data_IF_093968792089
#
_entry.id   IF_093968792089
#
_cell.length_a   1.000
_cell.length_b   1.000
_cell.length_c   1.000
_cell.angle_alpha   90.00
_cell.angle_beta   90.00
_cell.angle_gamma   90.00
#
_symmetry.space_group_name_H-M   'P 1'
#
loop_
_entity.id
_entity.type
_entity.pdbx_description
1 polymer ?
#
# COMPACT_ATOMS: atom_id res chain seq x y z
N UNK A 1 12.31 12.15 6.87
CA UNK A 1 13.73 11.95 6.75
C UNK A 1 14.16 12.07 8.38
N UNK A 2 14.02 12.25 8.96
CA UNK A 2 14.54 12.42 10.57
C UNK A 2 13.94 10.58 11.08
N UNK A 3 12.59 10.67 10.95
CA UNK A 3 11.76 9.34 11.74
C UNK A 3 12.32 8.18 10.42
N UNK A 4 12.51 8.13 9.30
CA UNK A 4 13.39 7.06 8.40
C UNK A 4 14.72 6.58 8.75
N UNK A 5 15.79 7.74 9.57
CA UNK A 5 16.87 7.56 10.17
C UNK A 5 17.07 7.21 11.53
N UNK A 6 15.92 7.20 12.26
CA UNK A 6 15.55 6.71 13.56
C UNK A 6 15.36 5.64 13.35
N UNK A 7 14.44 4.83 12.34
CA UNK A 7 13.72 3.52 11.94
C UNK A 7 14.95 2.79 11.59
N UNK A 8 15.67 3.26 10.68
CA UNK A 8 16.40 2.23 9.47
C UNK A 8 18.17 2.79 10.78
N UNK A 9 17.96 3.15 12.01
CA UNK A 9 18.84 3.22 13.07
C UNK A 9 18.51 2.46 14.11
N UNK A 10 17.43 2.21 14.50
CA UNK A 10 16.63 1.67 15.30
C UNK A 10 16.88 0.14 14.75
N UNK A 11 16.59 -0.11 13.47
CA UNK A 11 16.52 -1.79 12.85
C UNK A 11 18.21 -2.47 12.83
N UNK A 12 18.77 -1.03 12.22
CA UNK A 12 20.69 -1.51 12.30
C UNK A 12 20.93 -2.23 13.94
N UNK A 13 20.68 -0.76 14.55
CA UNK A 13 20.64 -1.45 16.44
C UNK A 13 20.30 -2.35 16.18
N UNK A 14 18.78 -3.06 16.21
CA UNK A 14 18.06 -4.21 16.88
C UNK A 14 19.26 -5.18 16.17
N UNK A 15 19.66 -4.99 14.93
CA UNK A 15 20.60 -6.26 14.21
C UNK A 15 21.81 -6.27 14.43
N UNK A 16 22.19 -4.69 14.57
CA UNK A 16 23.99 -4.92 15.52
C UNK A 16 23.65 -5.21 16.45
N UNK A 17 22.96 -5.56 17.68
CA UNK A 17 22.92 -5.36 19.26
C UNK A 17 22.40 -6.57 19.07
N UNK A 18 21.79 -7.22 18.57
CA UNK A 18 21.66 -8.78 18.32
C UNK A 18 22.81 -9.35 17.91
N UNK A 19 23.54 -8.70 16.83
CA UNK A 19 25.00 -9.37 16.47
C UNK A 19 25.44 -9.05 17.26
N UNK A 20 25.89 -7.72 18.03
CA UNK A 20 26.50 -7.88 19.27
C UNK A 20 26.63 -8.56 20.25
N UNK A 21 25.55 -8.63 20.79
CA UNK A 21 24.82 -10.22 22.01
C UNK A 21 25.39 -11.02 21.35
N UNK A 22 25.33 -11.49 20.14
CA UNK A 22 25.79 -12.77 19.74
C UNK A 22 27.18 -12.86 19.63
N UNK A 23 28.09 -11.97 19.27
CA UNK A 23 29.92 -11.56 19.54
C UNK A 23 29.96 -11.59 20.56
N UNK A 24 29.69 -10.85 21.72
CA UNK A 24 29.99 -10.25 22.70
C UNK A 24 29.61 -11.47 24.05
N UNK A 25 28.79 -12.18 23.95
CA UNK A 25 28.44 -12.81 25.05
C UNK A 25 28.04 -14.42 25.35
N UNK A 26 28.54 -14.99 23.76
CA UNK A 26 28.39 -16.65 23.55
C UNK A 26 29.29 -17.29 23.19
N UNK A 27 30.84 -17.32 23.37
CA UNK A 27 31.70 -18.54 23.04
C UNK A 27 30.99 -19.48 22.02
N UNK A 28 31.15 -19.92 21.45
CA UNK A 28 30.95 -21.03 20.48
C UNK A 28 29.60 -21.27 19.54
N UNK A 29 29.26 -19.81 18.97
CA UNK A 29 27.94 -19.70 17.95
C UNK A 29 28.42 -21.17 16.39
N UNK A 30 27.80 -22.13 16.49
CA UNK A 30 27.65 -22.63 14.68
C UNK A 30 27.22 -22.04 14.05
N UNK A 31 27.79 -21.83 12.92
CA UNK A 31 27.37 -20.99 11.22
C UNK A 31 25.61 -20.66 11.17
N UNK A 32 25.08 -22.14 11.50
CA UNK A 32 23.77 -22.52 11.72
C UNK A 32 22.63 -21.87 12.31
N UNK A 33 23.01 -21.09 13.17
CA UNK A 33 22.32 -20.23 14.37
C UNK A 33 22.19 -18.86 13.04
N UNK A 34 23.54 -18.33 12.28
CA UNK A 34 23.24 -17.64 11.92
C UNK A 34 22.64 -17.29 11.00
N UNK A 35 22.72 -18.70 10.26
CA UNK A 35 21.88 -18.75 8.83
C UNK A 35 20.31 -18.78 8.69
N UNK A 36 20.04 -19.56 10.03
CA UNK A 36 18.28 -19.04 10.82
C UNK A 36 17.97 -17.89 11.07
N UNK A 37 18.85 -17.04 11.49
CA UNK A 37 18.77 -15.50 12.19
C UNK A 37 18.16 -14.96 10.66
N UNK A 38 19.24 -15.44 9.60
CA UNK A 38 19.13 -14.69 7.99
C UNK A 38 17.73 -15.24 7.39
N UNK A 39 17.35 -16.49 7.73
CA UNK A 39 16.01 -16.90 7.31
C UNK A 39 15.26 -16.55 7.39
N UNK A 40 15.05 -16.40 8.95
CA UNK A 40 13.85 -15.31 9.87
C UNK A 40 13.79 -14.03 9.22
N UNK A 41 14.55 -13.37 9.40
CA UNK A 41 14.97 -11.90 9.00
C UNK A 41 14.58 -11.44 7.70
N UNK A 42 14.79 -12.82 6.60
CA UNK A 42 14.13 -12.95 5.42
C UNK A 42 12.70 -12.59 5.30
N UNK A 43 12.17 -13.55 5.98
CA UNK A 43 10.55 -13.64 5.99
C UNK A 43 9.78 -12.45 6.04
N UNK A 44 10.36 -11.78 7.32
CA UNK A 44 9.93 -10.54 7.59
C UNK A 44 10.21 -9.02 6.44
N UNK A 45 11.79 -9.58 5.79
CA UNK A 45 12.18 -7.86 5.37
C UNK A 45 12.10 -8.42 4.23
N UNK A 46 11.48 -9.64 3.39
CA UNK A 46 10.79 -9.35 2.11
C UNK A 46 9.73 -8.78 2.00
N UNK A 47 8.96 -9.28 2.62
CA UNK A 47 7.34 -8.46 2.33
C UNK A 47 7.64 -6.50 2.68
N UNK A 48 8.32 -6.27 3.59
CA UNK A 48 8.34 -4.95 4.30
C UNK A 48 8.82 -4.13 2.90
N UNK A 49 10.28 -4.87 2.23
CA UNK A 49 11.04 -4.23 0.97
C UNK A 49 10.61 -4.51 -0.54
N UNK A 50 10.24 -5.44 -0.59
CA UNK A 50 9.75 -5.85 -2.24
C UNK A 50 8.65 -6.05 -2.69
N UNK A 51 7.85 -5.72 -1.59
CA UNK A 51 5.84 -5.82 -1.87
C UNK A 51 5.69 -4.39 -1.29
N UNK A 52 6.02 -3.51 -0.80
CA UNK A 52 5.91 -2.29 -0.37
C UNK A 52 5.10 -2.10 1.14
N UNK A 53 4.96 -3.12 1.35
CA UNK A 53 4.60 -3.35 3.08
C UNK A 53 4.93 -2.40 4.01
N UNK A 54 5.58 -1.64 3.56
CA UNK A 54 6.09 -0.34 4.39
C UNK A 54 5.07 0.52 4.51
N UNK A 55 4.40 0.53 2.70
CA UNK A 55 3.46 1.41 3.03
C UNK A 55 2.13 0.99 3.81
N UNK A 56 1.73 -0.13 3.89
CA UNK A 56 1.01 -0.89 5.14
C UNK A 56 1.21 -0.42 6.13
N UNK A 57 1.95 -0.31 6.49
CA UNK A 57 2.74 -0.02 8.12
C UNK A 57 2.55 1.60 8.41
N UNK A 58 2.75 2.72 7.64
CA UNK A 58 2.76 3.88 7.24
C UNK A 58 1.17 4.35 7.01
N UNK A 59 0.32 3.86 6.56
CA UNK A 59 -1.07 4.00 6.75
C UNK A 59 -2.17 3.00 7.62
N UNK A 60 -1.27 1.88 8.51
CA UNK A 60 -2.10 1.62 9.53
C UNK A 60 -2.78 2.62 10.65
N UNK A 61 -2.23 3.84 10.86
CA UNK A 61 -2.76 4.91 11.88
C UNK A 61 -4.07 5.77 11.25
N UNK A 62 -4.35 5.23 10.12
CA UNK A 62 -5.52 6.20 9.04
C UNK A 62 -6.44 5.67 9.45
N UNK A 63 -8.11 5.95 8.98
CA UNK A 63 -9.26 6.18 9.12
C UNK A 63 -9.54 5.25 8.16
N UNK A 64 -10.18 4.03 8.54
CA UNK A 64 -10.93 3.02 7.97
C UNK A 64 -11.53 3.44 6.31
N UNK A 65 -12.30 4.98 6.12
CA UNK A 65 -12.42 5.42 5.48
C UNK A 65 -11.43 6.24 4.40
N UNK A 66 -11.40 6.19 3.30
CA UNK A 66 -10.48 7.55 2.62
C UNK A 66 -11.50 9.07 2.66
N UNK A 67 -10.43 9.84 2.78
CA UNK A 67 -11.04 10.97 2.38
C UNK A 67 -10.29 11.99 1.71
N UNK A 68 -10.57 13.35 1.51
CA UNK A 68 -9.23 14.15 0.52
C UNK A 68 -10.51 15.72 1.38
N UNK A 69 -9.53 16.68 1.27
CA UNK A 69 -9.67 17.83 1.41
C UNK A 69 -9.14 18.49 0.25
N UNK A 70 -10.40 19.73 -0.43
CA UNK A 70 -10.52 20.80 -1.72
C UNK A 70 -9.62 22.01 -0.91
N UNK A 71 -8.62 22.50 -1.65
CA UNK A 71 -7.97 24.06 -1.04
C UNK A 71 -7.78 24.44 -2.34
N UNK A 72 -7.60 26.35 -2.41
CA UNK A 72 -7.30 26.34 -3.20
C UNK A 72 -5.42 26.92 -3.15
N UNK A 73 -4.87 26.72 -4.23
CA UNK A 73 -3.17 26.96 -3.95
C UNK A 73 -2.83 28.39 -4.91
N UNK A 74 -2.30 29.03 -3.63
CA UNK A 74 -2.26 30.37 -3.81
C UNK A 74 -0.74 30.95 -5.04
N UNK A 75 -0.24 29.78 -4.55
CA UNK A 75 1.32 29.97 -5.40
C UNK A 75 1.29 29.39 -6.79
N UNK A 76 -0.05 28.56 -7.57
CA UNK A 76 0.39 28.96 -8.58
C UNK A 76 -1.51 28.82 -9.26
N UNK A 77 -2.30 29.68 -8.30
CA UNK A 77 -3.74 29.95 -9.27
C UNK A 77 -4.82 28.98 -9.29
N UNK A 78 -4.44 27.76 -8.82
CA UNK A 78 -5.30 26.38 -8.84
C UNK A 78 -5.96 25.86 -7.65
N UNK A 79 -6.09 24.61 -7.71
CA UNK A 79 -6.47 23.80 -6.51
C UNK A 79 -5.27 22.22 -6.14
N UNK A 80 -5.38 22.46 -4.74
CA UNK A 80 -4.69 21.40 -4.08
C UNK A 80 -5.80 20.49 -3.32
N UNK A 81 -5.84 18.49 -3.88
CA UNK A 81 -6.50 17.65 -3.25
C UNK A 81 -5.62 17.68 -2.29
N UNK A 82 -5.73 17.54 -1.19
CA UNK A 82 -4.67 16.52 0.18
C UNK A 82 -5.82 15.45 0.42
N UNK A 83 -5.02 14.23 -0.06
CA UNK A 83 -6.20 13.11 -0.53
C UNK A 83 -5.35 12.24 0.99
N UNK A 84 -5.73 11.40 1.55
CA UNK A 84 -5.57 10.63 2.42
C UNK A 84 -6.23 9.38 2.77
N UNK A 85 -5.33 8.09 1.97
CA UNK A 85 -5.53 7.32 1.90
C UNK A 85 -6.60 6.15 3.60
N UNK A 86 -7.24 5.14 2.94
CA UNK A 86 -8.03 4.56 4.43
C UNK A 86 -6.34 3.38 4.55
N UNK A 87 -6.69 2.97 5.69
CA UNK A 87 -6.12 1.65 6.19
C UNK A 87 -6.53 0.41 6.01
N UNK A 88 -5.11 -0.67 5.83
CA UNK A 88 -5.58 -1.33 5.32
C UNK A 88 -6.75 -2.30 6.76
N UNK A 89 -7.12 -3.78 6.09
CA UNK A 89 -8.24 -4.11 6.94
C UNK A 89 -7.21 -4.75 7.60
N UNK A 90 -7.23 -4.88 9.30
CA UNK A 90 -6.25 -5.23 9.89
C UNK A 90 -6.54 -6.32 10.41
N UNK A 91 -7.97 -6.87 10.36
CA UNK A 91 -8.74 -8.17 10.66
C UNK A 91 -8.58 -9.58 10.23
N UNK A 92 -7.91 -9.73 8.90
CA UNK A 92 -7.74 -10.79 8.54
C UNK A 92 -6.27 -11.37 8.95
N UNK A 93 -5.08 -9.83 8.79
CA UNK A 93 -3.84 -10.29 9.03
C UNK A 93 -2.91 -10.38 9.74
N UNK A 94 -3.62 -9.45 11.19
CA UNK A 94 -2.82 -9.27 12.21
C UNK A 94 -3.02 -10.39 13.30
N UNK A 95 -3.99 -12.00 12.91
CA UNK A 95 -3.96 -12.87 13.87
C UNK A 95 -2.90 -13.81 13.06
N UNK A 96 -2.67 -13.89 11.75
CA UNK A 96 -1.62 -14.80 11.46
C UNK A 96 -0.20 -13.84 10.89
N UNK A 97 -0.03 -12.81 11.33
CA UNK A 97 1.11 -12.70 11.34
C UNK A 97 2.21 -12.60 13.06
N UNK A 98 0.42 -12.19 13.75
CA UNK A 98 0.85 -13.15 15.38
C UNK A 98 1.51 -14.22 15.42
N UNK A 99 0.44 -15.45 14.49
CA UNK A 99 1.14 -16.24 14.69
C UNK A 99 2.44 -16.85 13.93
N UNK A 100 2.48 -16.54 12.56
CA UNK A 100 3.62 -16.33 11.94
C UNK A 100 4.99 -15.87 12.71
N UNK A 101 4.73 -14.94 13.62
CA UNK A 101 5.84 -13.94 14.29
C UNK A 101 5.98 -15.08 15.55
N UNK A 102 5.01 -15.80 16.09
CA UNK A 102 5.53 -16.73 17.40
C UNK A 102 5.72 -18.14 16.51
N UNK A 103 5.68 -18.68 15.60
CA UNK A 103 5.56 -19.23 15.03
C UNK A 103 7.86 -19.08 14.85
N UNK A 104 7.97 -18.35 14.19
CA UNK A 104 9.32 -17.88 14.00
C UNK A 104 10.00 -17.69 14.77
N UNK A 105 9.50 -17.29 16.09
CA UNK A 105 10.19 -17.02 17.52
C UNK A 105 10.63 -18.55 18.17
N UNK A 106 9.39 -19.16 18.32
CA UNK A 106 9.39 -20.86 18.26
C UNK A 106 10.96 -21.72 17.25
N UNK A 107 10.66 -21.33 16.10
CA UNK A 107 11.43 -21.97 15.67
C UNK A 107 13.24 -21.89 15.72
N UNK A 108 13.34 -20.48 16.28
CA UNK A 108 15.09 -20.22 16.21
C UNK A 108 14.91 -21.09 17.85
N UNK A 109 14.17 -20.60 18.56
CA UNK A 109 14.00 -21.53 20.37
C UNK A 109 14.00 -23.13 20.12
N UNK A 110 13.25 -23.65 19.55
CA UNK A 110 13.54 -25.34 19.24
C UNK A 110 14.80 -25.96 18.32
N UNK A 111 14.83 -24.57 17.71
CA UNK A 111 15.73 -24.78 16.17
C UNK A 111 17.23 -24.94 16.81
N UNK A 112 17.70 -24.43 17.48
CA UNK A 112 19.05 -24.67 18.47
C UNK A 112 19.24 -26.39 18.94
N UNK A 113 17.90 -27.42 19.12
CA UNK A 113 17.83 -28.30 19.46
C UNK A 113 18.11 -29.44 18.41
N UNK A 114 17.09 -28.92 17.10
CA UNK A 114 16.61 -30.01 16.42
C UNK A 114 16.70 -29.07 14.91
N UNK A 115 17.55 -29.37 13.92
CA UNK A 115 17.32 -28.79 13.06
C UNK A 115 15.82 -29.28 12.14
N UNK A 116 15.48 -30.24 12.20
CA UNK A 116 14.09 -30.74 11.63
C UNK A 116 13.03 -29.83 12.19
N UNK A 117 12.28 -29.54 13.49
CA UNK A 117 11.96 -28.57 14.31
C UNK A 117 11.66 -27.42 13.94
N UNK A 118 13.20 -26.87 13.55
CA UNK A 118 13.21 -25.42 12.89
C UNK A 118 12.70 -25.37 11.58
N UNK A 119 12.59 -26.30 10.59
CA UNK A 119 12.52 -26.29 9.28
C UNK A 119 10.90 -26.47 9.00
N UNK A 120 10.28 -27.24 10.17
CA UNK A 120 8.77 -27.57 10.39
C UNK A 120 8.04 -26.58 10.49
N UNK A 121 8.81 -25.81 11.57
CA UNK A 121 7.84 -24.55 12.39
C UNK A 121 8.12 -23.50 11.39
N UNK A 122 9.29 -23.34 10.82
CA UNK A 122 9.59 -21.99 10.02
C UNK A 122 8.86 -22.26 8.50
N UNK A 123 8.48 -23.02 8.06
CA UNK A 123 7.44 -23.49 6.92
C UNK A 123 6.05 -23.19 7.12
N UNK A 124 5.30 -23.97 8.00
CA UNK A 124 4.06 -22.88 9.00
C UNK A 124 3.94 -21.36 8.57
N UNK A 125 5.30 -21.34 9.78
CA UNK A 125 5.17 -19.46 9.79
C UNK A 125 5.10 -19.01 8.15
N UNK A 126 5.96 -19.31 7.55
CA UNK A 126 6.07 -18.40 5.96
C UNK A 126 4.73 -18.75 5.46
N UNK A 127 4.05 -19.84 5.59
CA UNK A 127 2.89 -20.09 5.09
C UNK A 127 1.26 -18.98 5.51
N UNK A 128 1.54 -18.97 7.30
CA UNK A 128 0.85 -18.12 7.95
C UNK A 128 1.20 -16.94 7.18
N UNK A 129 2.49 -15.83 7.16
CA UNK A 129 2.92 -15.33 7.18
C UNK A 129 2.48 -14.23 5.38
N UNK A 130 2.84 -15.54 4.64
CA UNK A 130 2.22 -15.42 3.60
C UNK A 130 0.68 -15.06 2.93
N UNK A 131 0.23 -15.87 3.52
CA UNK A 131 -1.57 -15.86 3.45
C UNK A 131 -1.66 -14.50 3.99
N UNK A 132 -1.05 -13.74 5.44
CA UNK A 132 -1.19 -12.55 5.62
C UNK A 132 -1.07 -11.27 4.62
N UNK A 133 -0.06 -11.71 4.21
CA UNK A 133 0.34 -10.75 3.19
C UNK A 133 -0.38 -10.84 2.08
N UNK A 134 -0.98 -11.77 1.55
CA UNK A 134 -2.45 -11.62 0.18
C UNK A 134 -3.05 -10.94 0.70
N UNK A 135 -3.64 -10.92 2.09
CA UNK A 135 -4.55 -9.41 2.26
C UNK A 135 -4.66 -8.30 2.42
N UNK A 136 -3.27 -7.89 2.79
CA UNK A 136 -2.89 -6.99 3.28
C UNK A 136 -2.32 -6.09 1.78
N UNK A 137 -0.86 -6.70 0.96
CA UNK A 137 0.09 -6.33 0.03
C UNK A 137 -1.16 -5.88 -1.49
N UNK A 138 -1.79 -6.51 -2.08
CA UNK A 138 -2.80 -5.94 -3.45
C UNK A 138 -2.97 -4.28 -2.91
N UNK A 139 -2.34 -3.56 -3.95
CA UNK A 139 -2.65 -2.02 -4.24
C UNK A 139 -1.78 -1.56 -2.70
N UNK A 140 -1.02 -2.25 -1.94
CA UNK A 140 0.19 -1.10 -1.23
C UNK A 140 1.11 -0.55 -1.72
N UNK A 141 1.60 -0.71 -2.52
CA UNK A 141 2.81 0.16 -3.71
C UNK A 141 1.49 1.99 -3.70
N UNK A 142 0.15 1.91 -4.21
CA UNK A 142 -0.25 3.03 -4.30
C UNK A 142 -0.97 3.37 -2.89
N UNK A 143 -0.80 2.70 -1.98
CA UNK A 143 -1.50 3.20 -0.39
C UNK A 143 -1.05 4.26 0.38
N UNK A 144 -0.85 5.44 -0.23
CA UNK A 144 0.56 6.99 0.29
C UNK A 144 -0.56 7.98 -0.04
N UNK A 145 -0.42 8.82 1.53
CA UNK A 145 -1.11 10.26 1.19
C UNK A 145 -0.28 10.77 0.50
N UNK A 146 -1.10 11.55 -0.58
CA UNK A 146 -0.79 12.30 -1.77
C UNK A 146 -1.11 13.72 -1.80
N UNK A 147 -0.46 14.86 -2.64
CA UNK A 147 -1.40 16.06 -2.92
C UNK A 147 -1.34 15.66 -4.41
N UNK A 148 -2.58 16.19 -4.94
CA UNK A 148 -3.42 16.07 -6.18
C UNK A 148 -3.17 17.75 -6.74
N UNK A 149 -2.22 18.22 -7.11
CA UNK A 149 -2.41 19.41 -7.45
C UNK A 149 -3.46 19.45 -9.10
N UNK A 150 -3.87 20.71 -9.44
CA UNK A 150 -4.55 20.94 -10.67
C UNK A 150 -4.26 22.51 -11.03
N UNK A 151 -3.52 22.50 -11.53
CA UNK A 151 -3.21 24.47 -12.39
C UNK A 151 -3.62 24.45 -13.54
N UNK A 152 -3.23 25.58 -14.53
CA UNK A 152 -3.30 25.99 -16.02
C UNK A 152 -1.99 25.50 -16.47
N UNK A 153 -1.03 24.78 -15.56
CA UNK A 153 0.15 23.77 -16.26
C UNK A 153 -0.43 22.73 -16.37
N UNK A 154 -1.19 21.90 -15.69
CA UNK A 154 -1.70 20.40 -15.53
C UNK A 154 -1.93 19.66 -14.22
N UNK A 155 -2.13 18.23 -14.38
CA UNK A 155 -2.46 17.85 -12.91
C UNK A 155 -0.76 17.36 -12.58
N UNK A 156 -0.69 17.00 -11.52
CA UNK A 156 0.42 16.88 -10.85
C UNK A 156 0.02 16.06 -9.43
N UNK A 157 0.69 15.10 -9.12
CA UNK A 157 -0.02 13.89 -7.93
C UNK A 157 1.71 13.61 -7.29
N UNK A 158 2.65 13.25 -6.99
CA UNK A 158 3.73 13.42 -6.49
C UNK A 158 5.13 13.20 -7.60
N UNK A 159 5.27 12.41 -8.47
CA UNK A 159 6.31 12.00 -9.28
C UNK A 159 5.69 12.13 -10.89
N UNK A 160 4.08 12.09 -10.84
CA UNK A 160 3.72 12.26 -11.95
C UNK A 160 2.69 13.31 -12.50
N UNK A 161 2.89 14.21 -13.54
CA UNK A 161 2.49 14.90 -14.19
C UNK A 161 2.06 14.84 -15.40
N UNK A 162 0.96 15.45 -15.89
CA UNK A 162 -0.14 15.00 -16.62
C UNK A 162 0.03 17.03 -17.56
N UNK A 163 0.09 17.10 -18.68
CA UNK A 163 -0.25 18.46 -19.23
C UNK A 163 -1.88 18.68 -19.53
N UNK A 164 -2.06 20.11 -18.75
CA UNK A 164 -3.52 20.31 -18.99
C UNK A 164 -4.28 19.92 -20.12
N UNK A 165 -3.56 19.99 -21.22
CA UNK A 165 -4.30 19.43 -22.58
C UNK A 165 -4.27 18.37 -23.16
N UNK A 166 -3.03 17.13 -22.57
CA UNK A 166 -3.19 15.78 -22.62
C UNK A 166 -3.25 15.30 -22.33
N UNK A 167 -5.02 15.78 -21.07
CA UNK A 167 -4.97 15.15 -20.22
C UNK A 167 -6.79 14.21 -20.89
N UNK A 168 -6.62 13.43 -21.30
CA UNK A 168 -7.34 12.67 -21.89
C UNK A 168 -8.90 11.98 -21.10
N UNK A 169 -8.31 11.17 -19.87
CA UNK A 169 -9.15 10.35 -19.05
C UNK A 169 -9.09 10.21 -17.90
N UNK A 170 -9.78 10.17 -16.78
CA UNK A 170 -9.90 10.16 -15.24
C UNK A 170 -10.49 9.15 -14.99
N UNK A 171 -9.93 7.94 -14.41
CA UNK A 171 -10.95 6.65 -14.03
C UNK A 171 -10.66 6.70 -12.92
N UNK A 172 -11.82 5.90 -12.28
CA UNK A 172 -11.65 5.08 -10.81
C UNK A 172 -11.41 3.34 -11.46
N UNK A 173 -9.89 3.01 -11.40
CA UNK A 173 -9.58 1.89 -11.05
C UNK A 173 -9.98 1.37 -9.85
N UNK A 174 -10.28 -0.54 -9.51
CA UNK A 174 -9.94 -1.23 -8.56
C UNK A 174 -8.61 -1.77 -8.47
N UNK A 175 -7.87 -1.37 -8.33
CA UNK A 175 -6.48 -1.96 -7.79
C UNK A 175 -5.95 -3.29 -6.87
N UNK A 176 -6.91 -3.35 -5.77
CA UNK A 176 -6.46 -3.85 -4.51
C UNK A 176 -6.97 -5.19 -4.36
N UNK A 177 -7.25 -5.70 -3.73
CA UNK A 177 -7.55 -7.52 -3.65
C UNK A 177 -9.17 -8.03 -4.28
N UNK A 178 -8.88 -8.63 -5.41
CA UNK A 178 -10.00 -9.17 -6.25
C UNK A 178 -10.91 -9.97 -5.29
N UNK A 179 -12.09 -9.76 -5.43
CA UNK A 179 -13.06 -11.12 -4.96
C UNK A 179 -14.38 -11.01 -5.74
N UNK A 180 -14.08 -12.31 -6.35
CA UNK A 180 -15.25 -13.04 -6.88
C UNK A 180 -16.67 -13.04 -6.39
N UNK A 181 -17.73 -12.06 -6.81
CA UNK A 181 -18.67 -11.88 -6.43
C UNK A 181 -19.73 -12.67 -6.31
N UNK A 182 -19.48 -14.16 -6.89
CA UNK A 182 -20.68 -15.53 -6.67
C UNK A 182 -21.13 -15.34 -5.16
N UNK A 183 -22.21 -16.24 -5.32
CA UNK A 183 -22.09 -16.38 -3.59
C UNK A 183 -21.58 -17.94 -3.49
N UNK A 184 -21.02 -17.81 -2.43
CA UNK A 184 -20.55 -19.05 -1.99
C UNK A 184 -21.66 -20.03 -1.21
N UNK A 185 -21.71 -21.61 -1.26
CA UNK A 185 -22.33 -21.98 -0.37
C UNK A 185 -21.84 -23.05 0.32
N UNK A 186 -22.20 -23.40 1.77
CA UNK A 186 -21.35 -24.50 2.79
C UNK A 186 -22.01 -25.72 1.83
N UNK A 187 -21.74 -27.04 2.20
CA UNK A 187 -22.13 -27.87 2.62
C UNK A 187 -21.32 -29.02 2.02
N UNK A 188 -21.84 -30.55 2.14
CA UNK A 188 -21.67 -31.12 0.93
C UNK A 188 -21.30 -31.25 -0.20
N UNK A 189 -20.52 -31.04 -1.12
CA UNK A 189 -20.27 -30.66 -2.30
C UNK A 189 -20.36 -28.94 -2.23
N UNK A 190 -20.55 -28.34 -1.22
CA UNK A 190 -20.11 -26.99 -1.36
C UNK A 190 -18.39 -26.35 -0.88
N UNK A 191 -18.20 -24.89 -0.69
CA UNK A 191 -17.07 -23.96 -0.36
C UNK A 191 -16.40 -24.85 1.01
N UNK A 192 -14.87 -25.34 2.03
CA UNK A 192 -15.08 -24.94 3.19
C UNK A 192 -15.16 -23.61 3.64
N UNK A 193 -15.78 -23.69 4.67
CA UNK A 193 -15.72 -22.65 5.99
C UNK A 193 -14.58 -21.48 5.86
N UNK A 194 -13.62 -22.41 5.68
CA UNK A 194 -12.22 -21.04 5.65
C UNK A 194 -12.36 -20.32 4.35
N UNK A 195 -12.94 -21.07 3.01
CA UNK A 195 -12.89 -19.70 1.56
C UNK A 195 -14.46 -19.09 2.03
N UNK A 196 -15.19 -19.01 2.86
CA UNK A 196 -16.28 -18.26 3.15
C UNK A 196 -15.79 -16.98 3.77
N UNK A 197 -15.14 -17.39 5.08
CA UNK A 197 -14.61 -16.45 6.23
C UNK A 197 -13.54 -15.57 5.40
N UNK A 198 -12.03 -16.42 5.10
CA UNK A 198 -11.35 -15.56 3.83
C UNK A 198 -12.18 -14.40 2.82
N UNK A 199 -13.04 -15.24 2.21
CA UNK A 199 -13.73 -14.16 1.09
C UNK A 199 -14.40 -12.78 2.08
N UNK A 200 -14.85 -12.95 3.08
CA UNK A 200 -15.81 -11.90 3.56
C UNK A 200 -14.84 -11.05 4.57
N UNK A 201 -13.58 -11.86 4.80
CA UNK A 201 -12.53 -10.45 4.79
C UNK A 201 -11.69 -10.07 3.62
N UNK A 202 -11.67 -10.98 2.68
CA UNK A 202 -10.91 -10.22 1.31
C UNK A 202 -12.14 -9.23 0.92
N UNK A 203 -13.43 -9.10 1.50
CA UNK A 203 -14.45 -7.80 0.75
C UNK A 203 -14.37 -6.81 1.78
N UNK A 204 -13.90 -7.05 3.03
CA UNK A 204 -13.39 -5.79 3.58
C UNK A 204 -12.30 -4.87 3.72
N UNK A 205 -11.31 -5.81 2.60
CA UNK A 205 -9.99 -5.27 1.93
C UNK A 205 -10.40 -4.71 0.62
N UNK A 206 -10.82 -5.14 0.22
CA UNK A 206 -11.19 -5.26 -1.39
C UNK A 206 -12.36 -3.72 -1.18
N UNK A 207 -12.91 -3.39 -0.79
CA UNK A 207 -13.88 -2.16 -0.79
C UNK A 207 -12.84 -0.76 -0.02
N UNK A 208 -11.41 -1.09 -0.26
CA UNK A 208 -10.26 -0.22 0.25
C UNK A 208 -9.44 0.03 -0.56
N UNK A 209 -9.95 -0.63 -1.69
CA UNK A 209 -8.49 -0.81 -2.68
C UNK A 209 -8.38 -0.21 -3.97
N UNK A 210 -9.41 0.83 -4.36
CA UNK A 210 -9.86 2.02 -5.48
C UNK A 210 -8.53 2.92 -5.68
N UNK A 211 -8.18 3.13 -6.51
CA UNK A 211 -7.40 4.26 -6.92
C UNK A 211 -8.36 4.94 -8.19
N UNK A 212 -7.72 6.53 -8.21
CA UNK A 212 -8.17 7.41 -8.86
C UNK A 212 -6.68 7.30 -10.31
N UNK A 213 -7.06 7.30 -11.39
CA UNK A 213 -5.45 7.65 -12.56
C UNK A 213 -6.19 7.91 -13.78
N UNK A 214 -5.07 8.70 -14.07
CA UNK A 214 -5.10 9.83 -15.09
C UNK A 214 -4.35 8.89 -16.70
N UNK A 215 -4.78 9.09 -17.36
CA UNK A 215 -4.50 9.10 -18.84
C UNK A 215 -4.05 10.24 -19.54
N UNK A 216 -2.47 10.77 -20.00
CA UNK A 216 -2.20 11.35 -20.94
C UNK A 216 -2.62 11.22 -22.36
N UNK A 217 -2.99 12.18 -23.29
CA UNK A 217 -3.32 11.59 -25.00
C UNK A 217 -1.61 10.93 -25.32
N UNK A 218 -1.67 9.77 -26.14
CA UNK A 218 -1.03 9.48 -26.59
C UNK A 218 -0.50 7.93 -26.17
N UNK A 219 -0.63 7.64 -24.44
CA UNK A 219 -0.17 6.85 -23.71
C UNK A 219 -1.00 5.91 -23.45
N UNK A 220 -0.42 4.68 -23.86
CA UNK A 220 -1.77 3.30 -23.30
C UNK A 220 -1.68 3.00 -21.93
N UNK A 221 -1.22 3.53 -21.19
CA UNK A 221 -1.26 3.14 -19.33
C UNK A 221 -1.74 4.54 -18.95
N UNK A 222 -3.05 4.08 -17.81
CA UNK A 222 -3.15 5.33 -17.04
C UNK A 222 -1.66 5.22 -15.46
N UNK A 223 -1.83 6.22 -15.24
CA UNK A 223 -0.99 6.60 -14.35
C UNK A 223 -1.79 6.58 -12.87
N UNK A 224 -1.09 6.25 -11.91
CA UNK A 224 -2.18 6.01 -10.71
C UNK A 224 -1.83 7.56 -9.81
N UNK A 225 -2.84 8.52 -9.86
CA UNK A 225 -2.78 9.93 -9.02
C UNK A 225 -3.07 9.80 -7.74
N UNK A 226 -4.23 8.92 -7.16
CA UNK A 226 -4.36 8.36 -5.42
C UNK A 226 -4.51 6.95 -5.64
N UNK A 227 -3.96 6.00 -4.89
CA UNK A 227 -4.72 4.63 -4.59
C UNK A 227 -4.91 4.61 -2.43
N UNK A 228 -5.66 3.17 -2.34
CA UNK A 228 -6.01 2.68 -0.71
C UNK A 228 -7.40 3.88 -0.92
N UNK A 229 -8.31 4.18 -1.93
CA UNK A 229 -9.37 4.53 -1.94
C UNK A 229 -10.62 3.56 -1.07
N UNK A 230 -11.89 4.29 -0.95
CA UNK A 230 -12.89 3.84 -0.53
C UNK A 230 -13.60 4.03 -1.63
N UNK A 231 -14.40 3.42 -2.01
CA UNK A 231 -14.90 3.32 -3.84
C UNK A 231 -15.97 4.95 -3.84
N UNK A 232 -16.21 5.27 -2.79
CA UNK A 232 -17.37 6.65 -2.94
C UNK A 232 -16.25 7.71 -3.37
N UNK A 233 -15.26 7.70 -2.03
CA UNK A 233 -14.16 8.66 -1.90
C UNK A 233 -13.14 8.72 -3.16
N UNK A 234 -13.24 7.71 -3.96
CA UNK A 234 -12.34 7.73 -5.28
C UNK A 234 -13.70 8.35 -6.37
N UNK A 235 -14.63 8.03 -6.36
CA UNK A 235 -15.87 8.36 -7.14
C UNK A 235 -15.91 10.13 -7.16
N UNK A 236 -15.97 10.71 -5.97
CA UNK A 236 -16.16 12.06 -5.59
C UNK A 236 -14.91 12.35 -5.68
N UNK A 237 -13.68 12.12 -5.63
CA UNK A 237 -12.26 12.69 -6.04
C UNK A 237 -12.48 12.49 -7.59
N UNK A 238 -12.39 11.71 -8.44
CA UNK A 238 -13.04 11.94 -9.54
C UNK A 238 -13.47 13.02 -10.60
N UNK A 239 -14.73 13.20 -9.61
CA UNK A 239 -15.56 14.07 -10.11
C UNK A 239 -15.23 15.43 -9.78
N UNK A 240 -14.90 15.77 -8.51
CA UNK A 240 -14.21 16.84 -8.52
C UNK A 240 -12.74 17.45 -9.01
N UNK A 241 -12.12 16.40 -9.76
CA UNK A 241 -10.59 16.53 -10.37
C UNK A 241 -11.04 17.12 -11.73
N UNK A 242 -12.52 15.99 -12.45
CA UNK A 242 -12.72 16.62 -13.81
C UNK A 242 -13.19 18.05 -13.44
N UNK A 243 -14.43 18.75 -12.45
CA UNK A 243 -14.42 20.09 -12.62
C UNK A 243 -13.54 20.74 -12.10
N UNK A 244 -11.90 20.83 -11.80
CA UNK A 244 -11.15 21.04 -11.68
C UNK A 244 -10.14 21.77 -13.28
N UNK A 245 -10.22 20.07 -13.68
CA UNK A 245 -9.52 20.71 -15.29
C UNK A 245 -10.29 21.11 -15.97
N UNK A 246 -11.96 20.71 -16.30
CA UNK A 246 -12.39 21.64 -16.91
C UNK A 246 -12.75 23.26 -16.49
N UNK A 247 -12.29 23.63 -15.25
CA UNK A 247 -12.36 25.28 -14.83
C UNK A 247 -10.91 25.39 -15.55
N UNK A 248 -9.56 24.87 -14.89
CA UNK A 248 -8.55 25.45 -15.67
C UNK A 248 -8.36 25.56 -17.19
N UNK A 249 -9.18 24.58 -18.03
CA UNK A 249 -9.38 24.61 -19.57
C UNK A 249 -10.17 26.17 -19.69
N UNK A 250 -11.24 26.01 -19.11
CA UNK A 250 -12.28 27.63 -19.21
C UNK A 250 -10.75 28.66 -18.93
N UNK A 251 -10.37 28.57 -17.78
CA UNK A 251 -9.72 29.81 -17.61
C UNK A 251 -8.66 30.00 -18.97
N UNK A 252 -8.15 29.33 -19.08
CA UNK A 252 -6.63 29.34 -20.10
C UNK A 252 -7.72 29.57 -21.68
N UNK A 253 -8.11 29.26 -22.00
CA UNK A 253 -9.21 29.69 -23.46
C UNK A 253 -9.36 31.08 -23.25
N UNK A 254 -10.45 31.30 -22.18
CA UNK A 254 -10.44 32.73 -22.03
C UNK A 254 -8.82 33.53 -21.98
N UNK A 255 -7.96 32.98 -21.73
CA UNK A 255 -6.86 33.92 -21.45
C UNK A 255 -6.19 33.93 -23.02
N UNK A 256 -6.04 33.17 -23.52
CA UNK A 256 -6.02 32.72 -25.08
C UNK A 256 -6.74 34.09 -25.80
N UNK A 257 -7.82 33.61 -25.86
CA UNK A 257 -9.02 34.81 -26.25
C UNK A 257 -8.76 36.50 -26.33
N UNK A 258 -8.50 36.72 -24.64
CA UNK A 258 -8.16 38.40 -24.48
C UNK A 258 -6.71 38.52 -24.70
N UNK A 259 -5.96 37.73 -24.94
CA UNK A 259 -4.41 37.95 -25.56
C UNK A 259 -4.21 38.52 -27.67
N UNK A 260 -5.59 37.30 -28.30
CA UNK A 260 -5.62 37.30 -29.57
C UNK A 260 -6.39 38.48 -30.40
N UNK A 261 -6.61 39.84 -29.84
CA UNK A 261 -7.15 40.79 -30.42
C UNK A 261 -5.76 41.50 -30.75
N UNK A 262 -5.15 41.71 -32.24
CA UNK A 262 -4.11 42.36 -32.82
C UNK A 262 -5.79 43.93 -33.13
N UNK A 263 -5.04 44.99 -32.80
CA UNK A 263 -5.41 46.19 -33.06
C UNK A 263 -5.06 46.26 -34.42
#
# INVERSE_FOLDING_TARGET
MRILLWVGAAFLLVNAFGVALVFVSVPGQDAGMVVRLALVGAVVALPLWKWHGMNVLRTWGNPATASFTRRDDPATGGVVFDVRPARAARMPALPLFAAGGFLLLMALLVGARSTGAFIGLYIVATVCIGVGCSFVLPGAHDRKPVKVSVSGHGVQSGDTGVPLNSVTDLRVMHGGLVVDPDPLMPGPGGVPIASIAGRHMGRRQAARGYAVTIRADGESQSSVLAGGLTEDCARALAADLGKAIESERAKRATAHATVGVPS
#
